data_IF_865638718769
#
_entry.id   IF_865638718769
#
_cell.length_a   1.000
_cell.length_b   1.000
_cell.length_c   1.000
_cell.angle_alpha   90.00
_cell.angle_beta   90.00
_cell.angle_gamma   90.00
#
_symmetry.space_group_name_H-M   'P 1'
#
loop_
_entity.id
_entity.type
_entity.pdbx_description
1 polymer ?
#
# COMPACT_ATOMS: atom_id res chain seq x y z
N UNK A 1 6.09 19.14 -13.00
CA UNK A 1 4.99 18.21 -13.09
C UNK A 1 3.53 18.49 -13.86
N UNK A 2 3.63 17.53 -14.61
CA UNK A 2 1.39 17.90 -15.48
C UNK A 2 0.78 16.30 -14.47
N UNK A 3 -0.24 16.93 -13.94
CA UNK A 3 -0.86 15.74 -13.67
C UNK A 3 -1.80 15.00 -14.85
N UNK A 4 -1.83 13.69 -15.29
CA UNK A 4 -2.26 13.40 -16.55
C UNK A 4 -3.80 12.93 -16.51
N UNK A 5 -3.64 12.18 -15.48
CA UNK A 5 -4.95 11.26 -14.82
C UNK A 5 -5.26 11.35 -13.52
N UNK A 6 -5.82 12.17 -12.30
CA UNK A 6 -5.98 12.53 -10.64
C UNK A 6 -6.51 10.95 -10.32
N UNK A 7 -7.30 10.12 -11.17
CA UNK A 7 -8.01 8.85 -10.30
C UNK A 7 -7.93 7.98 -11.63
N UNK A 8 -6.75 7.31 -11.29
CA UNK A 8 -5.99 6.37 -12.36
C UNK A 8 -6.49 5.09 -11.76
N UNK A 9 -6.65 5.38 -10.98
CA UNK A 9 -6.83 3.73 -10.13
C UNK A 9 -7.67 3.72 -8.79
N UNK A 10 -8.36 2.62 -8.15
CA UNK A 10 -8.81 2.70 -6.80
C UNK A 10 -7.56 1.43 -6.49
N UNK A 11 -6.69 1.34 -4.73
CA UNK A 11 -5.82 0.32 -4.53
C UNK A 11 -6.65 0.43 -3.22
N UNK A 12 -6.59 -1.27 -2.93
CA UNK A 12 -6.90 -1.51 -1.35
C UNK A 12 -6.10 -1.15 -0.84
N UNK A 13 -6.46 -1.19 0.93
CA UNK A 13 -5.50 -0.95 1.81
C UNK A 13 -4.45 -2.22 2.21
N UNK A 14 -4.91 -3.17 2.08
CA UNK A 14 -3.93 -4.77 1.98
C UNK A 14 -2.57 -4.73 0.44
N UNK A 15 -3.21 -3.85 -0.47
CA UNK A 15 -2.06 -3.46 -1.78
C UNK A 15 -1.23 -2.44 -1.02
N UNK A 16 -1.90 -1.42 -1.05
CA UNK A 16 -0.95 -0.21 0.04
C UNK A 16 0.28 -0.61 1.21
N UNK A 17 -0.29 -2.11 1.93
CA UNK A 17 0.25 -1.87 3.01
C UNK A 17 1.67 -3.19 2.58
N UNK A 18 1.07 -4.16 1.64
CA UNK A 18 2.67 -4.65 0.94
C UNK A 18 3.05 -3.63 0.35
N UNK A 19 2.67 -3.03 -0.33
CA UNK A 19 3.18 -1.40 -1.50
C UNK A 19 4.92 -0.89 -0.16
N UNK A 20 4.22 -1.05 1.02
CA UNK A 20 4.95 0.09 1.32
C UNK A 20 5.92 -0.93 2.43
N UNK A 21 5.30 -2.33 2.64
CA UNK A 21 6.53 -2.76 2.57
C UNK A 21 7.80 -3.26 2.10
N UNK A 22 7.08 -3.46 1.13
CA UNK A 22 8.23 -3.79 -0.22
C UNK A 22 9.04 -2.54 -0.29
N UNK A 23 8.85 -1.49 0.00
CA UNK A 23 9.68 0.01 -0.46
C UNK A 23 10.32 0.37 0.73
N UNK A 24 9.74 -0.32 2.20
CA UNK A 24 10.64 0.00 3.41
C UNK A 24 12.20 -1.15 3.12
N UNK A 25 11.56 -2.08 2.41
CA UNK A 25 12.71 -3.18 2.24
C UNK A 25 14.01 -2.66 1.23
N UNK A 26 13.58 -2.05 0.26
CA UNK A 26 14.51 -0.89 -0.81
C UNK A 26 14.98 -0.05 -0.12
N UNK A 27 14.32 0.66 0.61
CA UNK A 27 14.97 2.03 1.60
C UNK A 27 16.41 1.54 2.54
N UNK A 28 15.99 0.20 2.73
CA UNK A 28 16.76 -0.31 4.48
C UNK A 28 17.59 -0.60 2.86
N UNK A 29 17.73 -1.30 2.23
CA UNK A 29 18.85 -2.06 1.11
C UNK A 29 20.19 -0.05 0.84
N UNK A 30 19.08 0.92 0.62
CA UNK A 30 20.30 2.09 0.50
C UNK A 30 21.44 2.67 1.41
N UNK A 31 22.48 3.04 0.87
CA UNK A 31 23.48 3.40 2.53
C UNK A 31 22.80 5.09 3.08
N UNK A 32 23.22 4.99 4.29
CA UNK A 32 22.12 5.78 5.00
C UNK A 32 22.39 6.98 4.51
N UNK A 33 23.19 7.57 4.25
CA UNK A 33 23.81 9.17 3.42
C UNK A 33 22.16 9.01 2.25
N UNK A 34 21.64 7.74 1.09
CA UNK A 34 20.80 7.72 0.51
C UNK A 34 19.80 7.55 1.00
N UNK A 35 19.43 7.78 1.80
CA UNK A 35 17.96 7.27 2.53
C UNK A 35 17.12 8.66 3.09
N UNK A 36 15.72 9.09 2.30
CA UNK A 36 15.08 9.86 2.61
C UNK A 36 14.55 9.63 3.66
N UNK A 37 14.74 10.75 4.89
CA UNK A 37 14.11 10.26 6.01
C UNK A 37 12.70 11.04 5.76
N UNK A 38 12.01 11.72 4.78
CA UNK A 38 10.18 12.21 4.62
C UNK A 38 10.12 10.80 4.56
N UNK A 39 10.81 10.14 3.83
CA UNK A 39 9.92 8.88 2.75
C UNK A 39 9.63 7.88 3.42
N UNK A 40 10.62 7.59 4.88
CA UNK A 40 10.98 6.72 6.08
C UNK A 40 10.07 7.18 7.16
N UNK A 41 9.50 8.38 6.98
CA UNK A 41 8.41 8.91 7.94
C UNK A 41 6.92 8.28 7.43
N UNK A 42 7.20 8.75 6.21
CA UNK A 42 5.37 8.47 5.49
C UNK A 42 5.31 7.11 5.32
N UNK A 43 6.29 6.11 5.07
CA UNK A 43 6.45 4.34 5.18
C UNK A 43 5.98 4.41 6.64
N UNK A 44 6.46 4.35 7.81
CA UNK A 44 6.26 4.46 8.87
C UNK A 44 4.98 4.51 9.36
N UNK A 45 4.16 5.95 9.36
CA UNK A 45 3.02 5.87 9.98
C UNK A 45 1.79 5.30 9.39
N UNK A 46 1.81 5.23 7.84
CA UNK A 46 1.20 5.10 7.14
C UNK A 46 1.69 3.44 6.84
N UNK A 47 2.35 2.85 7.56
CA UNK A 47 2.07 1.27 7.60
C UNK A 47 1.83 1.01 9.10
N UNK A 48 1.94 1.88 10.20
CA UNK A 48 1.37 1.68 11.37
C UNK A 48 0.01 1.95 11.40
N UNK A 49 -0.55 2.64 10.90
CA UNK A 49 -2.16 2.78 10.74
C UNK A 49 -2.47 1.76 10.12
N UNK A 50 -2.44 1.69 8.90
CA UNK A 50 -2.65 -0.07 8.23
C UNK A 50 -2.40 -1.02 9.39
N UNK A 51 -1.41 -0.96 9.94
CA UNK A 51 -0.95 -2.89 10.58
C UNK A 51 -2.22 -2.79 11.96
N UNK A 52 -2.96 -1.50 12.33
CA UNK A 52 -4.36 -1.74 12.87
C UNK A 52 -5.23 -2.16 12.61
N UNK A 53 -5.54 -2.13 11.14
CA UNK A 53 -6.50 -2.74 10.51
C UNK A 53 -6.48 -4.08 10.06
N UNK A 54 -7.47 -4.73 9.28
CA UNK A 54 -7.92 -6.40 8.65
C UNK A 54 -7.22 -6.14 7.66
N UNK A 55 -6.24 -5.10 7.02
CA UNK A 55 -5.44 -5.26 5.72
C UNK A 55 -4.61 -5.94 5.63
N UNK A 56 -4.36 -6.37 7.13
CA UNK A 56 -2.59 -7.23 7.50
C UNK A 56 -3.31 -8.75 6.91
N UNK A 57 -4.65 -9.24 7.53
CA UNK A 57 -4.79 -10.82 7.37
C UNK A 57 -5.57 -10.91 5.93
N UNK A 58 -5.64 -9.78 4.81
CA UNK A 58 -6.36 -10.15 3.69
C UNK A 58 -5.36 -10.46 2.49
N UNK A 59 -5.94 -12.14 2.30
CA UNK A 59 -5.22 -12.54 0.97
C UNK A 59 -5.80 -11.85 -0.29
N UNK A 60 -5.23 -12.09 -1.43
CA UNK A 60 -5.64 -11.22 -2.41
C UNK A 60 -6.49 -12.15 -2.75
N UNK A 61 -6.45 -13.33 -2.86
CA UNK A 61 -7.20 -14.77 -2.79
C UNK A 61 -8.89 -13.92 -2.73
N UNK A 62 -8.67 -13.69 -1.28
CA UNK A 62 -9.92 -13.04 -0.84
C UNK A 62 -10.38 -12.27 -1.06
N UNK A 63 -9.96 -11.08 -1.38
CA UNK A 63 -9.95 -10.23 -2.36
C UNK A 63 -10.37 -9.93 -3.43
N UNK A 64 -9.90 -10.73 -4.26
CA UNK A 64 -10.68 -11.09 -5.62
C UNK A 64 -11.83 -12.08 -5.59
N UNK A 65 -12.02 -13.02 -4.58
CA UNK A 65 -13.45 -13.59 -4.22
C UNK A 65 -14.18 -12.42 -4.25
N UNK A 66 -13.99 -11.75 -2.85
CA UNK A 66 -14.81 -10.47 -2.71
C UNK A 66 -15.54 -9.42 -4.01
N UNK A 67 -14.49 -9.51 -4.69
CA UNK A 67 -14.97 -8.47 -6.02
C UNK A 67 -15.63 -9.28 -7.18
N UNK A 68 -15.14 -10.69 -7.38
CA UNK A 68 -16.33 -11.14 -7.98
C UNK A 68 -17.74 -11.42 -7.49
N UNK A 69 -18.01 -11.30 -6.22
CA UNK A 69 -18.92 -11.62 -5.13
C UNK A 69 -20.26 -10.71 -5.06
N UNK A 70 -18.88 -9.19 -5.50
CA UNK A 70 -19.78 -7.97 -4.93
C UNK A 70 -20.34 -7.59 -6.13
N UNK A 71 -19.47 -8.07 -7.50
CA UNK A 71 -20.05 -7.61 -8.99
C UNK A 71 -21.42 -7.20 -9.17
N UNK A 72 -22.51 -8.32 -8.85
CA UNK A 72 -23.93 -8.20 -9.28
C UNK A 72 -24.70 -7.76 -8.33
N UNK A 73 -24.34 -6.91 -7.23
CA UNK A 73 -24.86 -6.41 -6.50
C UNK A 73 -24.63 -4.59 -6.66
N UNK A 74 -24.88 -4.10 -8.08
CA UNK A 74 -24.74 -3.13 -8.42
C UNK A 74 -25.69 -2.75 -8.97
#
# INVERSE_FOLDING_TARGET
MEVLDSRHTVITNAEVLRLLQNRRKQQNELPKDQRSKILGTVIYETSKYLQGTPAVTQKNADIEKFIRAAAPFK
#
